data_IF_394686161910
#
_entry.id   IF_394686161910
#
_cell.length_a   1.000
_cell.length_b   1.000
_cell.length_c   1.000
_cell.angle_alpha   90.00
_cell.angle_beta   90.00
_cell.angle_gamma   90.00
#
_symmetry.space_group_name_H-M   'P 1'
#
loop_
_entity.id
_entity.type
_entity.pdbx_description
1 polymer ?
#
# COMPACT_ATOMS: atom_id res chain seq x y z
N UNK A 1 6.07 -14.42 -10.67
CA UNK A 1 6.10 -13.03 -10.45
C UNK A 1 7.67 -12.52 -9.83
N UNK A 2 9.10 -12.76 -10.10
CA UNK A 2 9.86 -12.32 -9.21
C UNK A 2 9.54 -10.41 -9.85
N UNK A 3 9.40 -10.29 -8.75
CA UNK A 3 9.27 -8.55 -8.66
C UNK A 3 10.65 -7.47 -8.81
N UNK A 4 11.96 -8.25 -9.34
CA UNK A 4 12.57 -7.29 -9.35
C UNK A 4 13.81 -7.46 -10.60
N UNK A 5 14.04 -6.48 -11.62
CA UNK A 5 15.03 -6.81 -12.62
C UNK A 5 16.46 -6.47 -12.25
N UNK A 6 17.34 -6.77 -12.81
CA UNK A 6 18.81 -7.41 -12.46
C UNK A 6 19.41 -6.19 -11.52
N UNK A 7 20.04 -5.88 -10.24
CA UNK A 7 21.03 -4.52 -10.03
C UNK A 7 22.24 -4.90 -10.80
N UNK A 8 22.88 -4.09 -11.41
CA UNK A 8 24.20 -4.03 -11.73
C UNK A 8 25.25 -3.63 -10.38
N UNK A 9 26.04 -4.86 -10.14
CA UNK A 9 26.48 -4.01 -8.57
C UNK A 9 27.76 -3.38 -8.45
N UNK A 10 27.63 -1.80 -7.94
CA UNK A 10 29.13 -1.83 -7.68
C UNK A 10 28.45 -0.34 -6.67
N UNK A 11 29.56 -0.42 -5.75
CA UNK A 11 29.06 0.97 -4.82
C UNK A 11 28.50 0.56 -3.51
N UNK A 12 29.07 1.37 -2.28
CA UNK A 12 28.50 1.52 -0.63
C UNK A 12 27.46 1.33 -0.25
N UNK A 13 27.61 0.70 0.99
CA UNK A 13 26.56 0.02 1.91
C UNK A 13 25.21 0.83 2.15
N UNK A 14 25.64 1.88 2.37
CA UNK A 14 24.15 3.50 2.52
C UNK A 14 23.76 3.44 1.09
N UNK A 15 24.45 3.53 -0.02
CA UNK A 15 24.13 3.91 -1.64
C UNK A 15 23.18 2.39 -1.85
N UNK A 16 24.01 1.52 -1.86
CA UNK A 16 23.14 -0.28 -1.80
C UNK A 16 21.93 -0.05 -1.26
N UNK A 17 21.82 0.81 -0.11
CA UNK A 17 20.08 0.16 0.87
C UNK A 17 19.19 1.43 -0.17
N UNK A 18 19.75 2.35 -0.22
CA UNK A 18 18.76 3.32 -0.95
C UNK A 18 18.49 2.74 -2.14
N UNK A 19 19.14 2.29 -2.89
CA UNK A 19 19.07 1.78 -4.31
C UNK A 19 18.11 0.75 -4.15
N UNK A 20 18.26 -0.11 -2.65
CA UNK A 20 17.10 -1.57 -3.01
C UNK A 20 15.65 -0.61 -2.26
N UNK A 21 15.41 0.40 -1.59
CA UNK A 21 14.40 0.81 -1.23
C UNK A 21 13.61 1.28 -2.35
N UNK A 22 14.51 2.39 -3.12
CA UNK A 22 14.27 2.73 -4.62
C UNK A 22 13.76 1.55 -5.67
N UNK A 23 14.29 0.50 -5.65
CA UNK A 23 14.08 -0.70 -6.36
C UNK A 23 12.68 -1.04 -5.86
N UNK A 24 12.41 -1.47 -4.73
CA UNK A 24 11.50 -1.83 -3.91
C UNK A 24 9.91 -0.97 -4.38
N UNK A 25 10.31 0.02 -3.83
CA UNK A 25 8.91 1.20 -4.03
C UNK A 25 8.35 1.08 -5.33
N UNK A 26 9.70 0.96 -6.50
CA UNK A 26 9.12 1.74 -7.60
C UNK A 26 8.79 0.40 -8.38
N UNK A 27 9.12 -0.91 -8.29
CA UNK A 27 8.33 -1.95 -8.40
C UNK A 27 7.34 -2.22 -8.65
N UNK A 28 6.45 -1.90 -7.14
CA UNK A 28 5.48 -2.20 -6.08
C UNK A 28 4.52 -1.26 -7.03
N UNK A 29 5.19 0.00 -6.70
CA UNK A 29 4.30 0.94 -7.84
C UNK A 29 3.88 0.89 -8.77
N UNK A 30 4.66 0.59 -9.93
CA UNK A 30 4.76 0.44 -11.31
C UNK A 30 3.62 -0.60 -11.47
N UNK A 31 3.91 -1.52 -10.65
CA UNK A 31 3.34 -2.93 -10.64
C UNK A 31 1.28 -2.74 -10.69
N UNK A 32 1.62 -2.03 -9.43
CA UNK A 32 0.31 -2.07 -8.58
C UNK A 32 -0.34 -0.78 -9.79
N UNK A 33 0.22 0.60 -10.40
CA UNK A 33 -0.51 1.48 -11.82
C UNK A 33 -1.32 0.37 -12.98
N UNK A 34 0.53 -0.50 -13.62
CA UNK A 34 -0.03 -1.36 -14.17
C UNK A 34 -1.05 -2.64 -13.93
N UNK A 35 -1.43 -2.99 -12.88
CA UNK A 35 -2.66 -3.28 -12.80
C UNK A 35 -4.36 -3.23 -12.25
N UNK A 36 -3.67 -1.64 -12.43
CA UNK A 36 -5.15 -1.00 -12.26
C UNK A 36 -5.47 -0.25 -13.90
N UNK A 37 -4.48 -0.65 -14.46
CA UNK A 37 -4.74 0.29 -15.75
C UNK A 37 -5.39 -1.24 -16.60
N UNK A 38 -4.54 -2.09 -16.19
CA UNK A 38 -5.20 -3.31 -17.05
C UNK A 38 -6.31 -4.01 -16.81
N UNK A 39 -6.61 -3.59 -15.52
CA UNK A 39 -8.15 -3.76 -14.84
C UNK A 39 -9.29 -3.08 -15.88
N UNK A 40 -8.58 -1.65 -16.20
CA UNK A 40 -9.54 -0.91 -16.63
C UNK A 40 -10.17 0.56 -15.63
N UNK A 41 -9.37 0.53 -14.82
CA UNK A 41 -10.07 1.15 -13.23
C UNK A 41 -9.13 2.78 -13.66
N UNK A 42 -7.91 2.53 -14.42
CA UNK A 42 -7.22 3.85 -15.19
C UNK A 42 -6.99 3.95 -16.33
N UNK A 43 -6.70 4.88 -17.01
CA UNK A 43 -6.49 5.00 -18.28
C UNK A 43 -4.72 4.19 -18.54
N UNK A 44 -4.91 3.61 -19.79
CA UNK A 44 -3.10 2.99 -20.15
C UNK A 44 -2.46 3.46 -20.64
N UNK A 45 -1.70 4.18 -20.08
CA UNK A 45 -0.39 4.52 -20.33
C UNK A 45 1.09 4.12 -19.97
N UNK A 46 0.58 3.51 -18.77
CA UNK A 46 2.06 2.48 -18.90
C UNK A 46 1.76 1.14 -19.43
N UNK A 47 0.59 1.21 -19.73
CA UNK A 47 0.00 0.11 -20.67
C UNK A 47 0.28 -0.34 -21.97
N UNK A 48 0.34 1.12 -22.35
CA UNK A 48 0.21 1.23 -23.82
C UNK A 48 1.38 0.22 -24.33
N UNK A 49 0.70 -0.71 -25.44
CA UNK A 49 1.90 -1.36 -26.68
C UNK A 49 2.86 0.16 -27.31
N UNK A 50 4.17 0.23 -26.63
CA UNK A 50 5.19 0.81 -27.45
C UNK A 50 4.97 2.10 -27.49
N UNK A 51 4.25 2.55 -26.23
CA UNK A 51 4.12 4.11 -25.87
C UNK A 51 4.07 5.43 -26.44
N UNK A 52 3.65 4.89 -27.94
CA UNK A 52 3.47 5.80 -29.05
C UNK A 52 3.16 7.51 -28.71
N UNK A 53 1.76 7.52 -27.85
CA UNK A 53 1.55 8.40 -27.19
C UNK A 53 2.55 9.39 -26.13
N UNK A 54 3.43 8.25 -25.48
CA UNK A 54 4.65 9.34 -24.64
C UNK A 54 6.04 9.32 -25.37
N UNK A 55 6.09 8.86 -26.73
CA UNK A 55 7.10 9.37 -27.38
C UNK A 55 6.58 10.66 -28.65
N UNK A 56 5.52 10.76 -28.26
CA UNK A 56 5.27 12.32 -29.43
C UNK A 56 4.94 13.20 -28.76
N UNK A 57 5.15 13.11 -27.43
CA UNK A 57 4.96 14.15 -26.01
C UNK A 57 5.80 14.41 -25.27
N UNK A 58 7.17 13.41 -25.15
CA UNK A 58 8.48 13.41 -24.55
C UNK A 58 8.90 14.63 -24.55
N UNK A 59 9.71 14.68 -25.60
CA UNK A 59 10.53 16.05 -26.00
C UNK A 59 11.76 15.61 -25.88
N UNK A 60 12.66 16.51 -24.66
CA UNK A 60 13.39 15.75 -23.57
C UNK A 60 13.20 15.13 -22.67
N UNK A 61 12.16 14.86 -22.43
CA UNK A 61 11.71 13.86 -21.07
C UNK A 61 12.26 12.32 -21.01
N UNK A 62 12.08 12.26 -20.14
CA UNK A 62 12.61 10.59 -19.76
C UNK A 62 12.03 9.83 -19.49
N UNK A 63 11.93 8.50 -18.79
CA UNK A 63 11.32 7.22 -18.41
C UNK A 63 11.05 7.29 -16.66
N UNK A 64 12.48 8.12 -16.60
CA UNK A 64 11.64 8.36 -15.35
C UNK A 64 11.31 9.71 -15.00
N UNK A 65 10.81 10.95 -15.67
CA UNK A 65 9.48 11.85 -15.96
C UNK A 65 8.65 11.46 -16.34
N UNK A 66 8.48 10.11 -17.22
CA UNK A 66 7.12 9.40 -17.83
C UNK A 66 6.80 9.07 -16.55
N UNK A 67 6.90 8.16 -15.65
CA UNK A 67 6.60 7.35 -14.43
C UNK A 67 6.08 8.38 -13.30
N UNK A 68 7.60 9.42 -13.26
CA UNK A 68 7.01 10.85 -12.47
C UNK A 68 5.62 11.50 -12.56
N UNK A 69 5.27 12.01 -13.88
CA UNK A 69 4.04 12.36 -14.38
C UNK A 69 2.67 11.41 -14.24
N UNK A 70 2.63 10.09 -14.32
CA UNK A 70 1.94 9.04 -14.11
C UNK A 70 1.62 8.96 -12.50
N UNK A 71 2.36 9.01 -11.85
CA UNK A 71 1.70 8.84 -10.58
C UNK A 71 1.83 10.21 -10.10
N UNK A 72 2.43 11.89 -10.13
CA UNK A 72 1.53 12.98 -10.20
C UNK A 72 -0.20 12.66 -10.33
N UNK A 73 -0.55 12.25 -11.35
CA UNK A 73 -1.55 11.87 -12.48
C UNK A 73 -2.83 11.12 -11.09
N UNK A 74 -2.00 9.83 -10.98
CA UNK A 74 -2.56 8.76 -10.28
C UNK A 74 -2.69 9.19 -8.89
N UNK A 75 -1.90 10.16 -7.89
CA UNK A 75 -2.11 10.62 -6.64
C UNK A 75 -3.01 11.46 -6.46
N UNK A 76 -3.66 12.22 -8.00
CA UNK A 76 -4.77 13.45 -7.75
C UNK A 76 -6.20 12.51 -6.59
N UNK A 77 -6.50 11.64 -7.21
CA UNK A 77 -7.36 10.63 -7.05
C UNK A 77 -6.69 9.70 -5.76
N UNK A 78 -5.93 9.06 -5.47
CA UNK A 78 -5.42 8.41 -4.93
C UNK A 78 -3.41 8.82 -4.04
N UNK A 79 -3.46 9.69 -3.60
CA UNK A 79 -2.81 10.39 -2.92
C UNK A 79 -1.57 9.23 -2.44
N UNK A 80 -1.85 8.46 -1.86
CA UNK A 80 -1.27 6.84 -0.88
C UNK A 80 -2.07 5.81 -2.26
N UNK A 81 -0.86 5.30 -3.09
CA UNK A 81 0.68 5.09 -3.29
C UNK A 81 1.26 6.05 -3.63
N UNK A 82 1.03 6.94 -4.84
CA UNK A 82 1.79 7.47 -5.82
C UNK A 82 1.95 8.39 -5.40
N UNK A 83 2.00 9.42 -4.20
CA UNK A 83 2.72 10.39 -3.60
C UNK A 83 3.97 10.01 -2.93
N UNK A 84 5.17 10.02 -3.42
CA UNK A 84 6.34 9.87 -1.87
C UNK A 84 6.21 10.37 -0.51
N UNK A 85 5.87 11.86 -0.54
CA UNK A 85 5.54 12.61 0.44
C UNK A 85 4.45 11.61 1.58
N UNK A 86 3.22 11.86 0.79
CA UNK A 86 2.01 11.48 0.71
C UNK A 86 2.22 10.00 2.02
N UNK A 87 3.17 9.62 0.75
CA UNK A 87 3.36 8.14 1.60
C UNK A 87 4.26 7.53 3.28
N UNK A 88 5.18 8.98 2.72
CA UNK A 88 6.74 8.93 3.76
C UNK A 88 6.95 8.22 3.72
N UNK A 89 8.23 7.54 2.23
CA UNK A 89 8.51 6.98 1.83
C UNK A 89 9.92 7.72 1.66
N UNK A 90 11.26 7.75 2.01
CA UNK A 90 12.35 8.40 1.70
C UNK A 90 12.74 8.11 0.44
N UNK A 91 12.27 8.56 -0.70
CA UNK A 91 12.65 8.45 -2.42
C UNK A 91 12.05 9.71 -2.53
N UNK A 92 12.57 10.08 -3.25
CA UNK A 92 12.35 10.69 -4.62
C UNK A 92 12.62 10.49 -5.83
N UNK A 93 11.69 11.06 -7.26
CA UNK A 93 11.69 10.98 -8.44
C UNK A 93 13.18 11.34 -9.15
N UNK A 94 13.60 12.75 -8.76
CA UNK A 94 15.29 12.77 -8.56
C UNK A 94 16.45 11.87 -8.23
N UNK A 95 15.82 10.74 -7.66
CA UNK A 95 16.76 9.48 -6.95
C UNK A 95 16.72 8.18 -8.14
N UNK A 96 15.36 7.92 -8.76
CA UNK A 96 15.05 7.09 -9.92
C UNK A 96 16.60 7.25 -11.10
N UNK A 97 17.18 6.02 -11.40
CA UNK A 97 18.26 6.34 -12.56
C UNK A 97 17.10 6.05 -13.81
N UNK A 98 17.69 6.32 -14.65
CA UNK A 98 16.92 6.58 -15.76
C UNK A 98 16.50 4.98 -16.50
N UNK A 99 17.81 4.71 -16.73
CA UNK A 99 17.61 2.88 -17.11
C UNK A 99 17.36 2.42 -16.28
N UNK A 100 16.75 2.24 -14.86
CA UNK A 100 16.39 1.68 -14.27
C UNK A 100 14.76 1.44 -14.22
N UNK A 101 14.23 3.19 -14.68
CA UNK A 101 12.95 3.57 -14.86
C UNK A 101 12.24 2.96 -15.81
N UNK A 102 13.75 2.48 -17.52
CA UNK A 102 13.65 2.39 -18.74
C UNK A 102 13.27 0.82 -18.73
N UNK A 103 13.88 0.28 -18.03
CA UNK A 103 13.96 -1.32 -17.86
C UNK A 103 12.63 -1.82 -17.15
N UNK A 104 11.76 -0.98 -16.31
CA UNK A 104 10.68 -1.47 -15.54
C UNK A 104 9.19 -1.03 -16.63
N UNK A 105 9.77 0.47 -17.26
CA UNK A 105 8.66 0.56 -18.41
C UNK A 105 8.92 -0.58 -19.43
N UNK A 106 9.83 -0.56 -20.17
CA UNK A 106 9.80 -2.09 -21.18
C UNK A 106 9.52 -3.34 -20.12
N UNK A 107 9.39 -4.15 -19.42
CA UNK A 107 9.30 -4.69 -18.52
C UNK A 107 7.87 -5.09 -18.61
N UNK A 108 7.29 -4.22 -18.20
CA UNK A 108 5.82 -3.96 -17.76
C UNK A 108 4.70 -3.76 -19.19
N UNK A 109 5.52 -3.46 -19.75
CA UNK A 109 5.03 -3.44 -21.80
C UNK A 109 4.95 -4.78 -22.50
N UNK A 110 5.77 -5.76 -22.23
CA UNK A 110 6.01 -7.44 -22.72
C UNK A 110 5.21 -8.02 -21.79
N UNK A 111 4.97 -7.47 -20.58
CA UNK A 111 4.32 -8.61 -19.41
C UNK A 111 2.94 -8.42 -19.65
N UNK A 112 2.19 -9.91 -19.79
CA UNK A 112 0.74 -10.06 -19.68
C UNK A 112 0.32 -9.63 -18.09
N UNK A 113 -0.35 -8.55 -17.66
CA UNK A 113 -0.39 -8.44 -16.36
C UNK A 113 -1.13 -8.78 -15.71
N UNK A 114 -1.50 -10.32 -14.92
CA UNK A 114 -3.09 -10.77 -14.29
C UNK A 114 -3.60 -9.70 -13.89
N UNK A 115 -5.01 -9.49 -13.97
CA UNK A 115 -5.92 -8.92 -12.82
C UNK A 115 -6.75 -9.40 -11.81
N UNK A 116 -6.88 -10.68 -12.44
CA UNK A 116 -7.36 -11.95 -11.39
C UNK A 116 -6.04 -12.26 -10.08
N UNK A 117 -6.96 -12.90 -8.65
CA UNK A 117 -5.66 -12.57 -7.79
C UNK A 117 -5.46 -11.43 -6.99
N UNK A 118 -6.19 -11.19 -6.80
CA UNK A 118 -6.04 -9.40 -6.05
C UNK A 118 -4.89 -10.22 -4.60
N UNK A 119 -5.13 -11.28 -3.70
CA UNK A 119 -4.91 -11.74 -2.99
C UNK A 119 -3.23 -12.16 -3.37
N UNK A 120 -3.22 -12.99 -4.60
CA UNK A 120 -1.44 -13.13 -4.47
C UNK A 120 -0.94 -12.22 -4.60
N UNK A 121 -1.15 -10.75 -5.37
CA UNK A 121 -0.19 -9.57 -5.77
C UNK A 121 -0.47 -9.45 -4.12
N UNK A 122 -1.33 -9.09 -2.94
CA UNK A 122 -1.24 -8.57 -1.98
C UNK A 122 0.39 -9.48 -0.94
N UNK A 123 0.07 -10.43 -0.90
CA UNK A 123 1.08 -11.21 -0.81
C UNK A 123 2.48 -11.09 -0.77
N UNK A 124 2.92 -10.82 -2.26
CA UNK A 124 3.46 -10.45 -2.91
C UNK A 124 4.72 -9.22 -2.41
N UNK A 125 3.29 -8.05 -2.36
CA UNK A 125 3.72 -6.85 -2.07
C UNK A 125 4.08 -6.70 -0.05
N UNK A 126 3.02 -7.31 0.32
CA UNK A 126 3.54 -8.04 2.26
C UNK A 126 4.65 -8.06 2.20
N UNK A 127 5.22 -8.97 1.16
CA UNK A 127 6.53 -10.14 1.40
C UNK A 127 7.82 -9.12 0.78
N UNK A 128 7.88 -8.19 -0.40
CA UNK A 128 8.41 -7.50 -0.35
C UNK A 128 8.64 -6.35 0.31
N UNK A 129 7.79 -5.78 1.31
CA UNK A 129 8.03 -4.92 2.19
C UNK A 129 8.84 -5.19 3.72
N UNK A 130 8.82 -6.43 3.47
CA UNK A 130 9.15 -7.21 4.90
C UNK A 130 8.26 -6.83 5.84
N UNK A 131 6.43 -6.75 5.62
CA UNK A 131 5.93 -7.00 6.83
C UNK A 131 5.23 -8.25 7.23
N UNK A 132 4.71 -8.56 8.01
CA UNK A 132 4.58 -9.88 8.50
C UNK A 132 3.10 -10.31 7.73
N UNK A 133 3.50 -11.75 7.39
CA UNK A 133 2.59 -12.89 6.36
C UNK A 133 2.11 -13.62 7.51
N UNK A 134 1.68 -14.57 6.63
CA UNK A 134 0.11 -15.33 7.63
C UNK A 134 -0.10 -15.22 8.69
N UNK A 135 -1.29 -14.20 7.89
CA UNK A 135 -2.43 -13.47 9.35
C UNK A 135 -3.37 -14.66 9.16
N UNK A 136 -4.39 -14.99 10.69
CA UNK A 136 -4.81 -15.87 10.59
C UNK A 136 -6.58 -15.19 10.55
N UNK A 137 -6.37 -15.50 9.53
CA UNK A 137 -7.68 -14.52 8.87
C UNK A 137 -9.53 -14.69 9.15
N UNK A 138 -8.65 -15.73 9.11
CA UNK A 138 -10.39 -16.98 9.74
C UNK A 138 -10.70 -16.67 11.20
N UNK A 139 -10.08 -16.00 11.64
CA UNK A 139 -10.31 -15.49 13.12
C UNK A 139 -10.89 -14.25 12.85
N UNK A 140 -10.75 -13.41 11.99
CA UNK A 140 -11.60 -12.35 12.03
C UNK A 140 -13.35 -12.05 11.92
N UNK A 141 -13.45 -10.62 12.75
CA UNK A 141 -15.29 -11.08 12.79
C UNK A 141 -15.94 -10.52 11.87
N UNK A 142 -16.97 -11.42 11.41
CA UNK A 142 -18.03 -10.62 10.35
C UNK A 142 -18.24 -9.28 10.86
N UNK A 143 -17.94 -8.59 9.87
CA UNK A 143 -18.46 -6.89 9.63
C UNK A 143 -19.15 -6.69 9.12
N UNK A 144 -20.71 -5.82 8.94
CA UNK A 144 -22.01 -5.42 8.54
C UNK A 144 -21.42 -3.67 8.10
N UNK A 145 -22.25 -3.84 7.00
CA UNK A 145 -22.17 -2.37 6.84
C UNK A 145 -22.29 -1.18 7.59
N UNK A 146 -22.96 -1.61 8.57
CA UNK A 146 -23.33 -0.23 9.77
C UNK A 146 -21.76 -0.19 11.16
N UNK A 147 -20.73 -1.16 10.75
CA UNK A 147 -19.30 -1.38 11.72
C UNK A 147 -18.75 -0.48 11.23
N UNK A 148 -17.81 -0.23 12.32
CA UNK A 148 -16.65 0.38 12.09
C UNK A 148 -15.72 -0.39 12.52
N UNK A 149 -14.34 -0.77 12.15
CA UNK A 149 -13.31 -1.19 12.10
C UNK A 149 -12.13 -0.21 12.07
N UNK A 150 -11.34 -0.74 13.04
CA UNK A 150 -9.90 0.29 13.26
C UNK A 150 -8.36 -1.15 13.05
N UNK A 151 -8.32 -0.95 11.84
CA UNK A 151 -7.04 -2.14 12.39
C UNK A 151 -5.49 -1.47 12.33
N UNK A 152 -5.30 -1.53 13.84
CA UNK A 152 -3.78 -1.66 14.49
C UNK A 152 -2.57 -1.33 13.14
N UNK A 153 -1.83 -0.57 13.95
CA UNK A 153 -0.20 -0.69 13.42
C UNK A 153 0.10 -2.13 13.18
N UNK A 154 1.29 -2.47 11.78
CA UNK A 154 1.66 -3.53 11.71
C UNK A 154 1.47 -4.32 10.94
N UNK A 155 0.04 -3.83 9.81
CA UNK A 155 -0.59 -4.87 8.67
C UNK A 155 -0.55 -4.29 7.81
N UNK A 156 -0.59 -2.66 7.66
CA UNK A 156 -0.61 -2.35 6.38
C UNK A 156 -1.81 -2.63 5.36
N UNK A 157 -2.98 -2.74 6.15
CA UNK A 157 -4.61 -2.97 5.53
C UNK A 157 -4.30 -4.29 5.28
N UNK A 158 -3.36 -5.53 5.52
CA UNK A 158 -3.93 -6.60 4.95
C UNK A 158 -5.29 -7.46 5.56
N UNK A 159 -5.43 -7.28 6.86
CA UNK A 159 -6.53 -7.28 7.67
C UNK A 159 -7.81 -6.82 6.50
N UNK A 160 -7.99 -5.64 6.36
CA UNK A 160 -9.13 -4.85 6.12
C UNK A 160 -8.92 -5.63 4.19
N UNK A 161 -8.05 -5.60 3.87
CA UNK A 161 -8.06 -6.28 2.48
C UNK A 161 -8.96 -7.43 2.33
N UNK A 162 -8.52 -8.55 3.77
CA UNK A 162 -9.28 -10.14 3.84
C UNK A 162 -10.22 -9.83 3.95
N UNK A 163 -10.94 -8.41 4.62
CA UNK A 163 -12.71 -8.27 4.90
C UNK A 163 -13.42 -8.11 3.53
N UNK A 164 -12.87 -7.04 2.85
CA UNK A 164 -13.48 -6.63 2.09
C UNK A 164 -13.81 -7.46 0.85
N UNK A 165 -12.66 -8.56 0.53
CA UNK A 165 -12.88 -9.83 -0.20
C UNK A 165 -13.93 -10.23 0.29
N UNK A 166 -14.27 -10.48 1.38
CA UNK A 166 -15.22 -11.92 2.05
C UNK A 166 -16.82 -10.77 2.30
N UNK A 167 -16.18 -9.25 2.44
CA UNK A 167 -17.66 -8.93 2.49
C UNK A 167 -18.08 -7.70 1.46
N UNK A 168 -18.78 -7.91 0.17
CA UNK A 168 -18.83 -6.74 -0.84
C UNK A 168 -19.67 -5.99 -0.72
N UNK A 169 -20.25 -6.10 0.26
CA UNK A 169 -21.17 -5.25 1.04
C UNK A 169 -20.47 -3.77 1.47
N UNK A 170 -19.52 -4.10 1.85
CA UNK A 170 -18.59 -3.14 2.95
C UNK A 170 -17.85 -1.67 1.76
N UNK A 171 -17.77 -0.62 2.21
CA UNK A 171 -17.02 0.56 1.87
C UNK A 171 -15.99 0.76 2.43
N UNK A 172 -14.67 0.49 2.38
CA UNK A 172 -13.65 1.09 2.98
C UNK A 172 -13.45 2.12 3.20
N UNK A 173 -14.14 3.41 2.85
CA UNK A 173 -14.31 4.76 3.42
C UNK A 173 -14.92 5.04 4.61
N UNK A 174 -16.14 3.89 4.60
CA UNK A 174 -17.14 4.77 5.56
C UNK A 174 -16.63 3.22 6.84
N UNK A 175 -16.00 2.47 6.19
CA UNK A 175 -16.22 1.46 7.48
C UNK A 175 -15.13 0.75 8.22
N UNK A 176 -13.91 1.54 7.88
CA UNK A 176 -12.64 1.49 7.43
C UNK A 176 -11.58 2.23 8.00
N UNK A 177 -11.10 2.71 8.96
CA UNK A 177 -9.47 3.01 9.04
C UNK A 177 -8.03 2.65 9.28
N UNK A 178 -7.18 2.53 9.02
CA UNK A 178 -6.05 1.99 9.20
C UNK A 178 -4.84 2.59 9.51
N UNK A 179 -4.23 2.27 10.63
CA UNK A 179 -3.10 2.54 11.34
C UNK A 179 -2.28 2.02 10.80
N UNK A 180 -0.85 3.12 10.28
CA UNK A 180 -0.07 2.46 9.42
C UNK A 180 1.56 3.55 10.49
N UNK A 181 2.40 2.51 10.98
CA UNK A 181 3.05 3.32 11.86
C UNK A 181 4.39 3.54 11.05
N UNK A 182 4.62 2.75 9.74
CA UNK A 182 5.41 3.11 9.05
C UNK A 182 5.14 3.51 7.40
N UNK A 183 5.96 3.61 6.81
CA UNK A 183 5.97 3.75 5.01
C UNK A 183 5.27 2.64 4.46
N UNK A 184 5.91 1.57 5.12
CA UNK A 184 5.46 0.11 4.40
C UNK A 184 4.41 -0.31 4.91
N UNK A 185 3.87 0.07 5.66
CA UNK A 185 2.84 -0.32 6.24
C UNK A 185 1.49 1.01 5.28
N UNK A 186 1.84 2.46 4.81
CA UNK A 186 1.24 3.44 4.68
C UNK A 186 1.29 3.00 2.74
N UNK A 187 2.78 2.06 2.17
CA UNK A 187 2.49 2.29 1.07
C UNK A 187 1.57 1.24 0.54
N UNK A 188 1.60 0.29 1.55
CA UNK A 188 0.81 -1.13 1.71
C UNK A 188 -0.48 -0.84 1.39
N UNK A 189 -1.24 -0.18 2.40
CA UNK A 189 -2.33 0.25 2.40
C UNK A 189 -3.06 0.67 1.10
N UNK A 190 -2.20 2.05 0.71
CA UNK A 190 -2.71 2.58 -0.34
C UNK A 190 -2.81 1.41 -1.87
N UNK A 191 -1.61 -0.09 -1.93
CA UNK A 191 -1.63 -0.63 -2.76
C UNK A 191 -3.09 -1.35 -2.34
N UNK A 192 -3.44 -1.67 -1.12
CA UNK A 192 -4.84 -2.43 -1.07
C UNK A 192 -5.92 -1.24 -1.40
N UNK A 193 -6.01 -0.27 -1.27
CA UNK A 193 -7.00 0.78 -2.04
C UNK A 193 -6.70 0.74 -3.18
N UNK A 194 -5.53 0.31 -3.84
CA UNK A 194 -6.15 0.85 -5.70
C UNK A 194 -6.34 -0.56 -6.03
N UNK A 195 -6.34 -1.76 -5.17
CA UNK A 195 -6.20 -3.14 -5.77
C UNK A 195 -7.37 -3.45 -5.21
N UNK A 196 -8.62 -2.60 -4.42
CA UNK A 196 -9.57 -2.72 -4.24
C UNK A 196 -10.63 -1.63 -4.94
N UNK A 197 -10.11 -0.98 -5.38
CA UNK A 197 -10.85 0.38 -6.65
C UNK A 197 -11.91 1.26 -5.60
N UNK A 198 -10.51 1.58 -4.02
CA UNK A 198 -11.48 2.68 -3.48
C UNK A 198 -11.36 3.99 -4.59
N UNK A 199 -12.66 4.20 -3.79
CA UNK A 199 -12.68 6.27 -4.20
C UNK A 199 -11.71 6.92 -3.28
N UNK A 200 -10.74 6.77 -2.53
CA UNK A 200 -10.31 7.68 -1.80
C UNK A 200 -8.87 6.66 -0.82
N UNK A 201 -7.85 7.36 -0.31
CA UNK A 201 -6.82 7.13 0.28
C UNK A 201 -7.68 7.74 1.87
N UNK A 202 -8.25 8.02 2.37
CA UNK A 202 -8.39 8.93 3.75
C UNK A 202 -8.66 8.15 4.74
N UNK A 203 -9.11 7.24 4.53
CA UNK A 203 -8.62 5.85 5.67
C UNK A 203 -7.39 5.33 6.22
N UNK A 204 -6.58 5.62 5.53
CA UNK A 204 -5.10 5.51 5.44
C UNK A 204 -4.64 6.66 6.70
N UNK A 205 -4.82 5.98 7.92
CA UNK A 205 -3.62 7.06 8.73
C UNK A 205 -3.01 7.09 9.54
N UNK A 206 -1.65 7.64 9.17
CA UNK A 206 -0.66 7.63 9.44
C UNK A 206 -0.65 7.79 11.39
N UNK A 207 -0.10 6.95 11.98
CA UNK A 207 -0.39 6.45 13.36
C UNK A 207 0.66 5.54 13.67
N UNK A 208 1.66 5.46 14.39
CA UNK A 208 2.20 4.59 15.18
C UNK A 208 1.53 3.90 16.74
N UNK A 209 2.16 3.12 17.10
CA UNK A 209 1.44 2.71 18.49
C UNK A 209 1.90 3.65 19.14
N UNK A 210 2.80 4.13 19.58
CA UNK A 210 3.08 5.35 20.55
C UNK A 210 1.72 6.74 20.22
N UNK A 211 1.58 7.20 19.22
CA UNK A 211 0.29 7.86 18.90
C UNK A 211 -0.97 7.40 19.18
N UNK A 212 -1.14 6.32 19.32
CA UNK A 212 -2.54 5.62 20.25
C UNK A 212 -2.85 5.55 21.69
N UNK A 213 -1.43 5.85 22.53
CA UNK A 213 -1.20 6.51 23.58
C UNK A 213 -2.01 7.65 24.22
N UNK A 214 -2.03 8.74 23.14
CA UNK A 214 -2.57 9.86 23.50
C UNK A 214 -4.08 9.93 22.83
N UNK A 215 -4.80 10.17 24.32
CA UNK A 215 -6.25 10.29 24.28
C UNK A 215 -6.56 11.01 23.23
N UNK A 216 -6.23 12.23 23.04
CA UNK A 216 -7.24 12.95 22.15
C UNK A 216 -6.78 12.82 20.76
N UNK A 217 -6.02 11.84 20.78
CA UNK A 217 -5.40 11.22 18.89
C UNK A 217 -6.80 11.32 18.28
N UNK A 218 -6.69 11.40 16.99
CA UNK A 218 -8.20 11.34 16.18
C UNK A 218 -8.77 9.85 16.23
N UNK A 219 -7.93 8.80 15.86
CA UNK A 219 -8.25 7.54 16.15
C UNK A 219 -8.56 7.24 17.54
N UNK A 220 -8.34 8.03 18.48
CA UNK A 220 -8.62 7.25 20.22
C UNK A 220 -10.37 8.26 20.24
N UNK A 221 -10.76 9.31 19.99
CA UNK A 221 -11.64 10.15 19.64
C UNK A 221 -12.92 9.14 19.07
N UNK A 222 -12.42 8.85 17.69
CA UNK A 222 -13.16 8.07 16.82
C UNK A 222 -13.98 6.57 17.82
N UNK A 223 -15.15 6.66 17.20
CA UNK A 223 -15.79 5.01 18.02
C UNK A 223 -15.79 4.15 17.07
N UNK A 224 -15.58 2.99 17.02
CA UNK A 224 -15.65 1.85 16.36
C UNK A 224 -16.27 0.58 16.89
N UNK A 225 -16.42 -0.36 16.55
CA UNK A 225 -17.02 -1.13 16.68
C UNK A 225 -16.07 -2.80 16.88
N UNK A 226 -15.24 -2.37 15.94
CA UNK A 226 -13.87 -3.60 15.84
C UNK A 226 -12.79 -2.70 15.56
N UNK A 227 -11.81 -3.46 16.65
CA UNK A 227 -10.32 -3.14 16.80
C UNK A 227 -9.64 -4.00 16.55
N UNK A 228 -9.16 -4.64 15.35
CA UNK A 228 -7.90 -5.53 14.46
C UNK A 228 -6.74 -5.53 14.62
N UNK A 229 -5.80 -6.62 14.68
CA UNK A 229 -4.46 -6.04 14.79
C UNK A 229 -3.64 -7.80 15.20
N UNK A 230 -2.57 -7.79 14.96
CA UNK A 230 -1.85 -8.92 14.99
C UNK A 230 -1.53 -9.05 16.75
N UNK A 231 -1.54 -10.01 16.89
CA UNK A 231 -1.34 -10.57 18.38
C UNK A 231 0.42 -10.15 18.92
N UNK A 232 0.59 -9.63 19.84
CA UNK A 232 2.32 -9.59 20.00
C UNK A 232 3.05 -10.65 19.55
N UNK A 233 2.37 -12.22 20.08
CA UNK A 233 3.50 -13.28 19.89
C UNK A 233 3.55 -13.21 18.19
N UNK A 234 2.80 -12.61 17.20
CA UNK A 234 2.50 -12.51 15.65
C UNK A 234 3.54 -11.09 15.20
N UNK A 235 4.00 -9.85 16.76
CA UNK A 235 5.09 -8.87 15.75
C UNK A 235 3.97 -8.14 15.74
N UNK A 236 2.84 -7.59 16.66
CA UNK A 236 1.82 -6.85 17.28
C UNK A 236 2.76 -6.07 17.99
N UNK A 237 2.45 -4.33 17.83
CA UNK A 237 3.26 -3.78 18.17
C UNK A 237 2.65 -3.14 19.92
N UNK A 238 1.52 -3.43 19.99
CA UNK A 238 0.52 -3.30 20.91
C UNK A 238 0.81 -4.71 21.96
N UNK A 239 1.42 -4.31 22.98
CA UNK A 239 1.75 -5.41 23.25
C UNK A 239 0.99 -6.44 24.62
N UNK A 240 0.01 -5.89 24.48
CA UNK A 240 -1.06 -6.16 25.92
C UNK A 240 -2.50 -5.81 25.28
N UNK A 241 -3.68 -6.57 25.35
CA UNK A 241 -4.76 -6.08 25.19
C UNK A 241 -5.83 -5.36 25.92
N UNK A 242 -5.14 -5.46 27.41
CA UNK A 242 -5.55 -4.70 28.75
C UNK A 242 -5.35 -3.23 28.62
N UNK A 243 -4.57 -2.43 28.08
CA UNK A 243 -4.40 -1.07 27.61
C UNK A 243 -5.68 -0.69 26.14
N UNK A 244 -5.62 -1.73 25.41
CA UNK A 244 -6.67 -1.78 24.27
C UNK A 244 -7.83 -1.64 24.88
N UNK A 245 -8.64 -2.48 25.58
CA UNK A 245 -9.56 -2.56 26.37
C UNK A 245 -10.53 -0.99 27.28
N UNK A 246 -9.09 -0.61 27.50
CA UNK A 246 -9.13 1.14 27.99
C UNK A 246 -9.47 1.74 27.18
N UNK A 247 -8.89 1.74 26.09
CA UNK A 247 -8.66 2.91 25.00
C UNK A 247 -10.05 2.68 23.74
N UNK A 248 -10.51 1.56 23.97
CA UNK A 248 -11.77 1.48 22.69
C UNK A 248 -12.68 0.75 23.64
N UNK A 249 -13.27 0.78 24.91
CA UNK A 249 -14.13 0.21 25.64
C UNK A 249 -15.56 0.22 25.01
N UNK A 250 -16.18 0.36 23.64
CA UNK A 250 -17.30 0.10 22.97
C UNK A 250 -16.86 -1.01 21.75
N UNK A 251 -15.62 -1.11 21.75
CA UNK A 251 -14.79 -1.73 20.49
C UNK A 251 -15.02 -3.59 20.80
N UNK A 252 -15.23 -4.44 19.90
CA UNK A 252 -14.66 -5.90 19.99
C UNK A 252 -13.27 -5.63 19.94
N UNK A 253 -12.36 -6.10 20.73
CA UNK A 253 -10.92 -6.37 20.05
C UNK A 253 -10.51 -7.54 20.15
N UNK A 254 -10.19 -7.83 18.38
CA UNK A 254 -9.84 -8.86 17.69
C UNK A 254 -8.22 -8.68 17.15
N UNK A 255 -7.02 -9.68 18.16
CA UNK A 255 -6.07 -9.80 17.80
C UNK A 255 -5.62 -10.90 17.31
N UNK A 256 -4.99 -11.28 15.84
CA UNK A 256 -4.67 -12.50 14.95
C UNK A 256 -3.33 -12.90 14.83
#
# INVERSE_FOLDING_TARGET
MHLLPPLESSSSESKLLVDKVVAQWLGLIVTTLARAESAGRKPRRLTEPGHTTWHQFRGRLEYADFLALLFEDAAVIHPIPFDPVATGVPVSWSSVPEGFAAAWVEFISNVVIETDGSDRFIVIAVRALGLPTGLAGSRLPTVLPHHRVLELPGTGGQLTHHLMLHSPTLSLRDNFAVACGTWEETLLAGIVATELNATSSDWIVKATSQDLLDPNHPLRTTRFDFVIGLHPDNGGALADPDPLASFYPDARIVLV
#
